data_IF_548159369062
#
_entry.id   IF_548159369062
#
_cell.length_a   1.000
_cell.length_b   1.000
_cell.length_c   1.000
_cell.angle_alpha   90.00
_cell.angle_beta   90.00
_cell.angle_gamma   90.00
#
_symmetry.space_group_name_H-M   'P 1'
#
loop_
_entity.id
_entity.type
_entity.pdbx_description
1 polymer ?
#
# COMPACT_ATOMS: atom_id res chain seq x y z
N UNK A 1 15.58 6.18 -26.91
CA UNK A 1 16.05 5.69 -26.33
C UNK A 1 15.71 5.62 -25.26
N UNK A 2 15.23 5.95 -24.95
CA UNK A 2 15.27 6.05 -24.62
C UNK A 2 15.51 5.66 -24.09
N UNK A 3 15.02 5.80 -24.36
CA UNK A 3 14.91 5.84 -23.02
C UNK A 3 14.67 5.16 -22.83
N UNK A 4 14.13 5.18 -22.77
CA UNK A 4 14.29 4.95 -22.16
C UNK A 4 14.50 4.62 -21.26
N UNK A 5 14.30 5.21 -21.21
CA UNK A 5 14.69 4.66 -20.61
C UNK A 5 14.14 4.96 -20.05
N UNK A 6 14.24 5.57 -19.86
CA UNK A 6 14.21 5.43 -19.44
C UNK A 6 14.16 4.64 -19.03
N UNK A 7 13.95 5.15 -19.26
CA UNK A 7 14.00 4.69 -18.68
C UNK A 7 13.81 4.54 -17.69
N UNK A 8 13.98 5.26 -17.18
CA UNK A 8 14.39 4.52 -16.83
C UNK A 8 14.80 4.51 -15.81
N UNK A 9 15.08 4.28 -16.53
CA UNK A 9 15.26 3.37 -15.37
C UNK A 9 14.65 3.69 -14.04
N UNK A 10 15.98 3.85 -13.20
CA UNK A 10 16.08 4.30 -11.76
C UNK A 10 14.80 5.03 -11.08
N UNK A 11 13.88 5.11 -11.86
CA UNK A 11 12.68 6.09 -11.98
C UNK A 11 11.50 5.53 -10.90
N UNK A 12 11.98 4.08 -10.44
CA UNK A 12 10.47 3.76 -9.67
C UNK A 12 10.89 3.82 -8.22
N UNK A 13 9.30 4.22 -7.72
CA UNK A 13 9.24 4.72 -6.06
C UNK A 13 9.17 3.59 -5.66
N UNK A 14 9.55 3.19 -4.58
CA UNK A 14 9.71 2.42 -3.59
C UNK A 14 9.27 2.99 -2.33
N UNK A 15 7.70 2.41 -2.24
CA UNK A 15 7.26 2.83 -0.34
C UNK A 15 7.45 1.69 0.45
N UNK A 16 7.35 1.93 1.55
CA UNK A 16 7.52 1.11 3.08
C UNK A 16 6.00 1.79 3.83
N UNK A 17 5.46 0.70 3.89
CA UNK A 17 4.31 1.54 4.65
C UNK A 17 3.73 0.20 6.03
N UNK A 18 4.25 1.31 7.62
CA UNK A 18 4.15 0.64 8.68
C UNK A 18 3.19 0.62 9.14
N UNK A 19 2.43 -0.62 9.73
CA UNK A 19 1.29 -0.58 10.61
C UNK A 19 1.68 -1.15 11.96
N UNK A 20 1.13 -0.75 12.74
CA UNK A 20 1.20 -1.13 14.54
C UNK A 20 -0.35 -1.13 14.70
N UNK A 21 -1.13 -2.50 15.09
CA UNK A 21 -2.23 -2.39 15.51
C UNK A 21 -2.55 -3.19 16.71
N UNK A 22 -3.59 -2.50 17.61
CA UNK A 22 -3.94 -3.01 18.64
C UNK A 22 -3.42 -4.19 19.47
N UNK A 23 -3.01 -5.08 20.31
CA UNK A 23 -2.82 -6.25 20.88
C UNK A 23 -3.92 -7.02 20.62
N UNK A 24 -4.32 -7.83 19.72
CA UNK A 24 -4.81 -9.02 19.61
C UNK A 24 -5.84 -8.16 18.48
N UNK A 25 -5.77 -7.43 17.68
CA UNK A 25 -6.17 -7.37 16.22
C UNK A 25 -5.63 -7.26 15.53
N UNK A 26 -4.74 -8.36 15.46
CA UNK A 26 -4.21 -8.50 14.07
C UNK A 26 -4.38 -9.51 13.13
N UNK A 27 -5.43 -10.35 13.02
CA UNK A 27 -6.38 -11.05 12.57
C UNK A 27 -7.43 -10.36 11.81
N UNK A 28 -7.95 -9.45 12.27
CA UNK A 28 -8.99 -8.45 12.07
C UNK A 28 -8.72 -7.66 10.80
N UNK A 29 -7.81 -6.85 11.68
CA UNK A 29 -6.95 -5.67 11.13
C UNK A 29 -6.93 -6.54 9.20
N UNK A 30 -5.32 -7.58 9.63
CA UNK A 30 -5.18 -8.34 8.07
C UNK A 30 -6.48 -8.69 7.31
N UNK A 31 -7.62 -9.19 7.93
CA UNK A 31 -9.06 -9.66 7.11
C UNK A 31 -9.68 -8.41 5.98
N UNK A 32 -9.73 -7.58 7.04
CA UNK A 32 -10.44 -5.68 6.66
C UNK A 32 -9.41 -5.49 5.69
N UNK A 33 -7.72 -5.69 5.68
CA UNK A 33 -6.53 -5.37 4.73
C UNK A 33 -7.38 -5.81 3.29
N UNK A 34 -7.22 -6.91 3.43
CA UNK A 34 -7.42 -8.47 2.47
C UNK A 34 -8.87 -7.58 1.67
N UNK A 35 -9.86 -7.35 2.33
CA UNK A 35 -11.03 -7.50 1.77
C UNK A 35 -11.46 -5.60 1.06
N UNK A 36 -11.17 -4.81 1.89
CA UNK A 36 -11.30 -3.59 1.40
C UNK A 36 -10.78 -2.91 0.96
N UNK A 37 -9.01 -2.91 0.89
CA UNK A 37 -7.59 -2.23 0.46
C UNK A 37 -7.29 -3.03 -0.52
N UNK A 38 -6.67 -4.33 -0.33
CA UNK A 38 -5.90 -5.50 -1.29
C UNK A 38 -6.60 -5.50 -2.87
N UNK A 39 -7.77 -5.53 -3.11
CA UNK A 39 -8.21 -5.06 -4.39
C UNK A 39 -8.40 -3.90 -5.27
N UNK A 40 -8.11 -2.92 -4.35
CA UNK A 40 -8.38 -1.42 -4.93
C UNK A 40 -6.41 -1.57 -5.22
N UNK A 41 -5.64 -2.08 -4.84
CA UNK A 41 -4.12 -2.02 -5.26
C UNK A 41 -3.89 -2.80 -6.30
N UNK A 42 -4.56 -4.27 -6.34
CA UNK A 42 -4.48 -4.70 -7.59
C UNK A 42 -5.14 -4.33 -8.58
N UNK A 43 -6.07 -3.64 -8.45
CA UNK A 43 -6.88 -2.83 -9.89
C UNK A 43 -5.74 -2.13 -10.63
N UNK A 44 -5.19 -1.12 -9.02
CA UNK A 44 -3.85 0.07 -9.92
C UNK A 44 -2.44 -1.06 -10.48
N UNK A 45 -2.47 -2.14 -9.68
CA UNK A 45 -1.89 -2.91 -10.88
C UNK A 45 -1.83 -3.09 -11.89
N UNK A 46 -3.07 -3.98 -12.30
CA UNK A 46 -3.62 -3.90 -13.73
C UNK A 46 -3.96 -2.85 -14.49
N UNK A 47 -3.50 -1.40 -14.04
CA UNK A 47 -4.03 -0.57 -15.19
C UNK A 47 -2.11 0.03 -14.92
N UNK A 48 -1.01 -0.15 -14.48
CA UNK A 48 -0.28 -0.63 -14.89
C UNK A 48 0.42 0.77 -13.75
N UNK A 49 -0.10 1.81 -12.54
CA UNK A 49 0.40 2.57 -11.90
C UNK A 49 1.26 2.12 -10.91
N UNK A 50 0.59 0.66 -10.57
CA UNK A 50 1.22 0.55 -8.97
C UNK A 50 2.19 -1.39 -10.02
N UNK A 51 3.28 -1.30 -9.80
CA UNK A 51 4.28 -2.48 -9.97
C UNK A 51 4.07 -3.17 -9.16
N UNK A 52 3.89 -3.08 -8.21
CA UNK A 52 3.87 -4.65 -6.73
C UNK A 52 3.43 -4.07 -5.77
N UNK A 53 2.81 -4.99 -4.90
CA UNK A 53 2.88 -4.99 -3.68
C UNK A 53 2.71 -6.05 -2.94
N UNK A 54 3.50 -6.16 -1.73
CA UNK A 54 4.01 -7.26 -0.85
C UNK A 54 3.93 -7.04 0.49
N UNK A 55 3.15 -8.00 1.00
CA UNK A 55 2.91 -7.47 2.48
C UNK A 55 3.45 -8.39 3.61
N UNK A 56 4.13 -7.63 4.63
CA UNK A 56 4.72 -9.10 4.97
C UNK A 56 4.27 -8.88 6.79
N UNK A 57 4.63 -9.69 7.51
CA UNK A 57 4.01 -9.74 8.76
C UNK A 57 5.48 -9.89 9.72
N UNK A 58 5.50 -9.23 10.88
CA UNK A 58 7.04 -9.49 12.02
C UNK A 58 7.31 -11.01 12.11
N UNK A 59 8.17 -11.26 12.00
CA UNK A 59 8.37 -12.30 12.93
C UNK A 59 8.74 -12.84 14.40
N UNK A 60 9.95 -11.60 14.14
CA UNK A 60 10.70 -11.67 15.57
C UNK A 60 10.31 -10.29 15.98
N UNK A 61 10.39 -10.23 17.65
CA UNK A 61 10.46 -8.98 18.03
C UNK A 61 11.99 -8.55 17.79
N UNK A 62 11.82 -6.82 17.74
CA UNK A 62 12.90 -6.25 17.40
C UNK A 62 12.37 -4.96 17.95
N UNK A 63 13.78 -4.19 18.30
CA UNK A 63 13.58 -3.09 19.13
C UNK A 63 12.82 -1.78 18.23
N UNK A 64 12.34 -0.35 18.65
CA UNK A 64 12.08 0.39 18.19
C UNK A 64 12.12 1.04 16.51
N UNK A 65 11.31 1.48 15.62
CA UNK A 65 9.76 1.60 16.13
C UNK A 65 9.74 0.10 15.49
N UNK A 66 8.82 -0.65 16.66
CA UNK A 66 7.77 -2.00 16.66
C UNK A 66 7.21 -1.40 15.42
N UNK A 67 6.41 -2.66 14.90
CA UNK A 67 5.50 -2.79 13.48
C UNK A 67 4.93 -4.10 13.94
N UNK A 68 3.98 -4.30 13.02
CA UNK A 68 3.35 -5.48 12.73
C UNK A 68 3.14 -6.21 11.30
N UNK A 69 2.52 -4.89 10.43
CA UNK A 69 2.92 -5.29 9.22
C UNK A 69 3.48 -3.99 8.92
N UNK A 70 4.21 -4.52 7.67
CA UNK A 70 4.83 -3.94 6.80
C UNK A 70 4.18 -4.53 5.21
N UNK A 71 3.97 -3.10 3.91
CA UNK A 71 3.72 -3.63 2.95
C UNK A 71 4.93 -2.26 2.52
N UNK A 72 5.59 -3.47 1.04
CA UNK A 72 6.36 -2.59 0.33
C UNK A 72 5.78 -2.37 -1.02
N UNK A 73 5.40 -1.35 -1.33
CA UNK A 73 4.76 -1.02 -2.55
C UNK A 73 5.97 -0.25 -3.43
N UNK A 74 5.63 -0.83 -5.25
CA UNK A 74 6.72 -0.24 -6.00
C UNK A 74 5.67 -0.19 -6.53
N UNK A 75 5.91 1.35 -7.01
CA UNK A 75 5.15 2.23 -7.83
C UNK A 75 5.50 2.69 -9.09
N UNK A 76 5.12 2.80 -10.10
CA UNK A 76 5.98 3.05 -12.01
C UNK A 76 6.62 4.24 -11.59
N UNK A 77 6.30 5.50 -10.79
CA UNK A 77 7.24 6.13 -10.99
C UNK A 77 6.54 7.29 -9.93
N UNK A 78 6.75 9.05 -9.76
CA UNK A 78 6.30 9.43 -8.43
C UNK A 78 4.88 10.30 -8.98
N UNK A 79 4.63 9.94 -10.60
CA UNK A 79 3.26 10.35 -11.03
C UNK A 79 2.39 9.66 -10.73
N UNK A 80 2.66 8.74 -10.72
CA UNK A 80 1.91 7.72 -10.32
C UNK A 80 0.97 7.12 -9.73
N UNK A 81 1.79 8.61 -7.85
CA UNK A 81 0.65 8.59 -6.65
C UNK A 81 -0.33 9.58 -6.77
N UNK A 82 -0.45 10.09 -7.94
CA UNK A 82 -1.08 11.58 -8.18
C UNK A 82 -2.31 10.92 -9.04
N UNK A 83 -1.93 9.61 -9.76
CA UNK A 83 -2.69 8.73 -10.71
C UNK A 83 -3.64 7.82 -9.49
N UNK A 84 -3.05 7.49 -8.91
CA UNK A 84 -3.89 6.64 -7.43
C UNK A 84 -4.61 7.45 -7.15
N UNK A 85 -4.36 8.58 -6.56
CA UNK A 85 -5.18 9.37 -5.62
C UNK A 85 -6.32 9.51 -6.24
N UNK A 86 -6.21 9.48 -8.06
CA UNK A 86 -7.44 10.28 -8.81
C UNK A 86 -8.37 8.79 -8.49
N UNK A 87 -7.50 7.90 -9.27
CA UNK A 87 -8.25 6.74 -9.24
C UNK A 87 -8.83 5.73 -8.63
N UNK A 88 -8.46 6.05 -7.10
CA UNK A 88 -9.55 5.50 -5.98
C UNK A 88 -10.67 5.43 -5.75
N UNK A 89 -11.27 7.05 -5.73
CA UNK A 89 -12.53 6.62 -5.50
C UNK A 89 -13.29 6.29 -6.44
N UNK A 90 -12.79 6.37 -7.91
CA UNK A 90 -13.49 5.44 -9.28
C UNK A 90 -13.75 3.79 -8.83
N UNK A 91 -12.28 3.47 -8.32
CA UNK A 91 -12.00 2.37 -8.58
C UNK A 91 -12.96 1.47 -7.22
N UNK A 92 -12.79 2.52 -6.08
CA UNK A 92 -14.10 1.92 -5.09
C UNK A 92 -15.45 2.08 -5.13
N UNK A 93 -16.17 3.13 -6.06
CA UNK A 93 -16.91 2.66 -6.65
C UNK A 93 -17.71 1.78 -7.51
N UNK A 94 -16.25 1.00 -8.48
CA UNK A 94 -16.66 0.06 -8.96
C UNK A 94 -16.60 -1.46 -8.67
N UNK A 95 -15.81 -1.41 -7.56
CA UNK A 95 -15.62 -2.97 -6.76
C UNK A 95 -16.31 -2.78 -5.04
N UNK A 96 -16.53 -2.27 -4.83
CA UNK A 96 -17.85 -2.08 -3.88
C UNK A 96 -19.15 -1.35 -3.92
N UNK A 97 -20.25 -2.10 -4.07
CA UNK A 97 -21.38 -1.39 -4.13
C UNK A 97 -22.28 -1.19 -3.06
N UNK A 98 -21.66 -1.73 -2.12
CA UNK A 98 -22.43 -0.83 -0.58
C UNK A 98 -21.48 0.08 -0.24
N UNK A 99 -21.24 1.14 -0.34
CA UNK A 99 -20.43 2.27 0.05
C UNK A 99 -20.25 2.74 1.39
N UNK A 100 -21.62 2.26 2.09
CA UNK A 100 -21.22 2.59 3.77
C UNK A 100 -20.68 1.68 4.32
N UNK A 101 -20.83 0.20 3.86
CA UNK A 101 -20.20 -1.07 4.29
C UNK A 101 -19.05 -0.64 3.79
N UNK A 102 -18.33 -0.36 2.89
CA UNK A 102 -16.67 -0.31 2.72
C UNK A 102 -16.01 0.89 3.72
N UNK A 103 -17.45 2.14 3.81
CA UNK A 103 -16.71 3.03 5.03
C UNK A 103 -16.49 2.90 6.05
N UNK A 104 -17.39 1.88 6.55
CA UNK A 104 -17.85 1.66 8.35
C UNK A 104 -16.20 0.61 8.64
N UNK A 105 -16.27 -0.21 7.05
CA UNK A 105 -14.98 -1.18 7.52
C UNK A 105 -13.60 -0.76 7.39
N UNK A 106 -14.09 0.10 6.40
CA UNK A 106 -11.89 1.46 7.12
C UNK A 106 -12.23 1.97 7.65
N UNK A 107 -13.19 2.31 8.22
CA UNK A 107 -13.35 3.30 9.85
C UNK A 107 -12.63 2.41 10.67
N UNK A 108 -13.22 0.82 10.68
CA UNK A 108 -12.47 0.05 11.83
C UNK A 108 -11.13 -0.54 11.61
N UNK A 109 -10.38 -0.61 10.61
CA UNK A 109 -9.38 -0.93 10.46
C UNK A 109 -8.38 0.23 10.84
N UNK A 110 -8.76 1.44 10.70
CA UNK A 110 -7.93 2.44 11.07
C UNK A 110 -8.33 2.85 12.79
N UNK A 111 -9.42 2.34 13.23
CA UNK A 111 -9.64 2.29 14.64
C UNK A 111 -8.60 1.51 15.25
N UNK A 112 -8.20 0.19 14.54
CA UNK A 112 -7.44 -1.00 15.19
C UNK A 112 -5.78 -1.04 14.85
N UNK A 113 -5.61 0.31 14.55
CA UNK A 113 -4.46 0.83 13.93
C UNK A 113 -3.80 1.64 14.83
N UNK A 114 -2.49 1.61 15.45
CA UNK A 114 -2.30 2.46 16.60
C UNK A 114 -0.97 3.07 16.40
N UNK A 115 -0.39 2.90 15.37
CA UNK A 115 0.78 3.52 15.00
C UNK A 115 0.89 3.43 12.75
N UNK A 116 1.32 4.12 11.97
CA UNK A 116 1.08 4.13 10.85
C UNK A 116 2.30 5.42 10.45
N UNK A 117 3.10 4.86 9.90
CA UNK A 117 4.33 5.55 9.00
C UNK A 117 4.57 4.70 7.58
N UNK A 118 5.48 5.93 6.96
CA UNK A 118 5.82 5.49 5.76
C UNK A 118 7.26 5.77 5.44
N UNK A 119 7.83 5.08 4.72
CA UNK A 119 9.66 4.75 4.58
C UNK A 119 9.21 5.08 3.01
N UNK A 120 9.86 6.67 2.38
CA UNK A 120 9.84 7.16 0.80
C UNK A 120 11.16 6.55 0.42
N UNK A 121 11.69 5.64 -0.39
CA UNK A 121 12.81 4.74 -0.49
C UNK A 121 12.94 5.56 -2.27
N UNK A 122 14.55 5.67 -2.25
CA UNK A 122 15.33 6.38 -3.40
C UNK A 122 15.99 5.09 -3.80
N UNK A 123 15.64 4.48 -4.99
CA UNK A 123 16.73 3.74 -5.73
C UNK A 123 17.73 4.34 -6.01
N UNK A 124 19.29 3.58 -5.76
CA UNK A 124 20.91 4.47 -6.23
C UNK A 124 21.15 3.59 -6.77
N UNK A 125 21.15 3.45 -8.30
CA UNK A 125 21.40 2.74 -9.42
C UNK A 125 23.09 2.41 -9.15
N UNK A 126 23.80 1.09 -8.88
CA UNK A 126 25.14 0.82 -9.11
C UNK A 126 25.54 0.68 -9.80
N UNK A 127 25.85 0.85 -10.88
CA UNK A 127 26.42 1.36 -12.26
C UNK A 127 27.01 2.49 -12.59
#
# INVERSE_FOLDING_TARGET
MQPKGTEHGGTQLVIEYYYKVAPGAGAEWLALYKKNHNPILQQLIKEGILKSELLYERRFHSETPAWDYKIVMVWRDWAALEEAHYRDPQIKRELYPDQEELARQEKRRWELTTGHWDDVLKEIPLE
#
